data_IF_904157662359
#
_entry.id   IF_904157662359
#
_cell.length_a   1.000
_cell.length_b   1.000
_cell.length_c   1.000
_cell.angle_alpha   90.00
_cell.angle_beta   90.00
_cell.angle_gamma   90.00
#
_symmetry.space_group_name_H-M   'P 1'
#
loop_
_entity.id
_entity.type
_entity.pdbx_description
1 polymer ?
#
# COMPACT_ATOMS: atom_id res chain seq x y z
N UNK A 1 8.07 -10.07 -10.77
CA UNK A 1 7.34 -9.34 -11.92
C UNK A 1 7.59 -9.16 -13.29
N UNK A 2 6.79 -8.84 -14.20
CA UNK A 2 7.41 -8.52 -15.72
C UNK A 2 8.29 -7.33 -15.55
N UNK A 3 9.41 -7.08 -16.40
CA UNK A 3 10.01 -5.92 -16.37
C UNK A 3 9.25 -4.91 -16.92
N UNK A 4 8.21 -4.87 -17.58
CA UNK A 4 7.54 -3.67 -18.06
C UNK A 4 6.19 -3.35 -17.15
N UNK A 5 6.33 -4.07 -15.98
CA UNK A 5 5.20 -4.04 -14.99
C UNK A 5 3.66 -4.53 -15.31
N UNK A 6 3.65 -5.58 -16.21
CA UNK A 6 2.58 -5.86 -16.69
C UNK A 6 1.56 -6.90 -15.63
N UNK A 7 2.38 -7.75 -14.94
CA UNK A 7 1.81 -8.75 -13.75
C UNK A 7 2.88 -9.24 -13.11
N UNK A 8 2.11 -10.00 -12.09
CA UNK A 8 3.25 -10.18 -10.88
C UNK A 8 2.96 -11.81 -11.01
N UNK A 9 4.37 -12.44 -11.24
CA UNK A 9 4.51 -14.21 -11.53
C UNK A 9 4.40 -14.56 -9.56
N UNK A 10 3.07 -14.63 -9.28
CA UNK A 10 2.21 -14.94 -7.88
C UNK A 10 1.14 -15.71 -8.59
N UNK A 11 0.61 -16.49 -8.01
CA UNK A 11 -0.53 -17.19 -7.48
C UNK A 11 -0.92 -17.83 -8.94
N UNK A 12 -1.81 -17.60 -9.51
CA UNK A 12 -2.22 -18.00 -11.08
C UNK A 12 -1.12 -17.91 -11.99
N UNK A 13 -0.03 -17.25 -11.51
CA UNK A 13 0.61 -16.66 -12.99
C UNK A 13 1.96 -17.51 -12.57
N UNK A 14 1.70 -17.83 -11.33
CA UNK A 14 3.60 -18.58 -10.72
C UNK A 14 4.14 -19.50 -11.17
N UNK A 15 3.76 -19.99 -12.39
CA UNK A 15 3.87 -20.96 -13.20
C UNK A 15 4.90 -20.47 -14.49
N UNK A 16 4.54 -19.06 -14.66
CA UNK A 16 4.29 -18.64 -16.42
C UNK A 16 6.02 -17.77 -16.11
N UNK A 17 6.30 -18.18 -17.37
CA UNK A 17 7.83 -18.00 -17.61
C UNK A 17 8.03 -16.48 -18.87
N UNK A 18 7.11 -16.32 -19.53
CA UNK A 18 6.42 -15.49 -20.12
C UNK A 18 5.58 -14.75 -19.52
N UNK A 19 5.20 -13.34 -20.03
CA UNK A 19 4.49 -12.89 -19.82
C UNK A 19 3.26 -12.51 -20.80
N UNK A 20 2.13 -12.86 -20.17
CA UNK A 20 0.84 -12.98 -21.46
C UNK A 20 0.27 -11.58 -22.27
N UNK A 21 1.23 -10.74 -21.75
CA UNK A 21 0.45 -9.36 -22.10
C UNK A 21 1.58 -8.86 -23.28
N UNK A 22 2.98 -8.64 -22.62
CA UNK A 22 3.91 -8.00 -23.35
C UNK A 22 4.59 -8.88 -24.13
N UNK A 23 4.90 -10.52 -23.88
CA UNK A 23 6.32 -11.19 -24.12
C UNK A 23 7.31 -11.32 -24.08
N UNK A 24 7.33 -10.23 -22.67
CA UNK A 24 8.45 -10.53 -22.22
C UNK A 24 8.91 -11.22 -21.42
N UNK A 25 10.24 -12.04 -21.17
CA UNK A 25 10.74 -13.19 -20.47
C UNK A 25 10.73 -12.86 -18.90
N UNK A 26 10.35 -13.55 -18.19
CA UNK A 26 10.50 -13.60 -16.91
C UNK A 26 11.96 -13.45 -15.99
N UNK A 27 12.92 -14.36 -16.92
CA UNK A 27 14.22 -15.14 -16.53
C UNK A 27 14.73 -13.98 -17.63
N UNK A 28 16.69 -13.91 -17.18
CA UNK A 28 17.13 -13.25 -17.96
C UNK A 28 17.99 -14.67 -18.84
N UNK A 29 17.85 -14.61 -19.82
CA UNK A 29 18.12 -15.34 -21.60
C UNK A 29 19.39 -15.63 -21.19
N UNK A 30 20.23 -14.65 -21.15
CA UNK A 30 21.79 -15.02 -21.04
C UNK A 30 21.86 -16.02 -19.95
N UNK A 31 21.76 -16.19 -19.13
CA UNK A 31 22.37 -16.99 -17.99
C UNK A 31 21.34 -18.16 -17.98
N UNK A 32 19.72 -18.04 -18.61
CA UNK A 32 18.99 -19.32 -18.86
C UNK A 32 19.61 -20.24 -19.74
N UNK A 33 20.26 -19.59 -20.81
CA UNK A 33 20.99 -20.53 -22.28
C UNK A 33 21.87 -20.77 -21.72
N UNK A 34 23.09 -20.35 -21.32
CA UNK A 34 24.48 -20.49 -20.50
C UNK A 34 24.27 -21.87 -19.72
N UNK A 35 23.09 -21.46 -19.18
CA UNK A 35 23.23 -22.72 -17.87
C UNK A 35 22.30 -23.90 -18.24
N UNK A 36 21.72 -24.09 -20.02
CA UNK A 36 21.18 -25.26 -20.45
C UNK A 36 20.14 -25.17 -19.58
N UNK A 37 19.45 -24.01 -19.19
CA UNK A 37 17.89 -24.34 -18.55
C UNK A 37 18.05 -24.16 -17.03
N UNK A 38 19.05 -24.44 -16.04
CA UNK A 38 19.10 -24.76 -14.77
C UNK A 38 19.01 -23.38 -13.83
N UNK A 39 19.51 -22.38 -14.61
CA UNK A 39 19.84 -21.07 -13.66
C UNK A 39 18.59 -20.35 -14.55
N UNK A 40 17.92 -19.87 -13.37
CA UNK A 40 16.59 -19.45 -13.32
C UNK A 40 16.26 -18.10 -12.70
N UNK A 41 17.57 -17.14 -13.08
CA UNK A 41 17.40 -15.50 -12.48
C UNK A 41 16.58 -14.64 -13.22
N UNK A 42 15.39 -14.21 -11.78
CA UNK A 42 14.29 -13.03 -12.58
C UNK A 42 14.94 -11.73 -12.97
N UNK A 43 14.21 -11.41 -13.96
CA UNK A 43 14.64 -10.07 -14.71
C UNK A 43 14.24 -8.90 -13.73
N UNK A 44 13.38 -8.89 -12.96
CA UNK A 44 12.98 -8.73 -12.10
C UNK A 44 11.88 -8.88 -10.81
N UNK A 45 12.48 -8.56 -9.41
CA UNK A 45 11.89 -8.67 -8.39
C UNK A 45 11.06 -8.25 -7.59
N UNK A 46 9.69 -7.76 -6.81
CA UNK A 46 8.91 -7.64 -6.33
C UNK A 46 9.18 -7.73 -4.75
N UNK A 47 9.74 -6.56 -4.11
CA UNK A 47 9.88 -6.49 -2.86
C UNK A 47 8.50 -6.75 -2.08
N UNK A 48 8.43 -7.53 -0.88
CA UNK A 48 7.14 -7.10 0.12
C UNK A 48 7.93 -6.48 1.22
N UNK A 49 7.54 -5.43 1.26
CA UNK A 49 7.79 -4.91 2.68
C UNK A 49 6.51 -4.61 3.29
N UNK A 50 6.41 -5.48 4.82
CA UNK A 50 5.39 -6.12 5.52
C UNK A 50 5.17 -4.52 6.08
N UNK A 51 3.77 -4.42 6.53
CA UNK A 51 3.80 -3.04 7.09
C UNK A 51 3.84 -2.86 8.24
N UNK A 52 3.30 -4.36 9.03
CA UNK A 52 3.46 -4.11 10.36
C UNK A 52 4.64 -3.74 11.25
N UNK A 53 5.87 -4.25 10.56
CA UNK A 53 7.13 -3.61 11.32
C UNK A 53 7.02 -2.14 11.35
N UNK A 54 6.91 -2.02 10.45
CA UNK A 54 6.51 -0.88 9.80
C UNK A 54 5.90 0.15 10.59
N UNK A 55 4.77 -0.17 11.37
CA UNK A 55 4.19 0.81 12.18
C UNK A 55 4.67 0.28 13.60
N UNK A 56 5.40 -0.60 13.57
CA UNK A 56 5.17 -1.02 15.07
C UNK A 56 6.63 0.03 15.17
N UNK A 57 7.59 -0.04 14.36
CA UNK A 57 8.68 1.06 14.20
C UNK A 57 8.45 2.59 14.15
N UNK A 58 7.65 2.60 13.69
CA UNK A 58 6.61 4.40 14.37
C UNK A 58 5.96 4.27 15.66
N UNK A 59 5.66 3.33 15.92
CA UNK A 59 5.38 3.21 17.52
C UNK A 59 6.18 3.34 18.61
N UNK A 60 7.72 3.18 18.57
CA UNK A 60 8.49 2.90 19.54
C UNK A 60 8.85 3.93 20.43
N UNK A 61 8.99 5.75 19.72
CA UNK A 61 9.45 6.66 20.38
C UNK A 61 7.71 7.11 21.09
N UNK A 62 7.95 7.80 22.27
CA UNK A 62 6.96 8.39 22.61
C UNK A 62 6.44 9.76 21.85
N UNK A 63 7.06 10.32 20.95
CA UNK A 63 6.90 11.43 19.89
C UNK A 63 5.93 11.18 19.14
N UNK A 64 6.80 10.21 18.50
CA UNK A 64 5.98 9.35 17.22
C UNK A 64 4.73 8.64 17.39
N UNK A 65 4.93 8.40 18.67
CA UNK A 65 3.74 7.46 19.04
C UNK A 65 2.28 7.90 19.23
N UNK A 66 2.85 9.36 19.99
CA UNK A 66 1.40 10.42 19.98
C UNK A 66 1.34 11.12 18.44
N UNK A 67 2.19 11.04 17.59
CA UNK A 67 1.86 11.57 16.52
C UNK A 67 0.90 10.51 15.59
N UNK A 68 0.94 9.35 15.96
CA UNK A 68 0.33 8.45 15.30
C UNK A 68 -1.25 8.22 15.75
N UNK A 69 -1.85 9.19 16.75
CA UNK A 69 -2.94 9.49 17.44
C UNK A 69 -3.71 10.34 16.42
N UNK A 70 -2.79 11.08 15.09
CA UNK A 70 -2.87 12.20 14.77
C UNK A 70 -4.53 11.85 14.03
N UNK A 71 -4.97 10.93 13.31
CA UNK A 71 -6.64 10.66 12.91
C UNK A 71 -7.15 10.69 13.98
N UNK A 72 -7.52 10.10 15.36
CA UNK A 72 -8.21 9.97 15.93
C UNK A 72 -8.77 11.53 16.69
N UNK A 73 -7.37 12.21 16.64
CA UNK A 73 -7.50 14.04 17.40
C UNK A 73 -8.34 14.70 16.31
N UNK A 74 -7.76 14.23 14.97
CA UNK A 74 -8.38 15.29 13.94
C UNK A 74 -10.14 14.83 13.73
N UNK A 75 -10.19 13.66 14.47
CA UNK A 75 -12.16 13.27 13.99
C UNK A 75 -12.83 13.57 15.06
N UNK A 76 -12.20 13.36 16.57
CA UNK A 76 -12.65 13.93 17.77
C UNK A 76 -13.01 15.25 17.52
N UNK A 77 -12.57 16.43 17.32
CA UNK A 77 -12.07 17.57 16.83
C UNK A 77 -13.11 17.69 15.64
N UNK A 78 -13.05 17.37 14.52
CA UNK A 78 -14.06 17.77 13.68
C UNK A 78 -15.63 17.27 13.92
N UNK A 79 -15.87 16.08 14.64
CA UNK A 79 -16.99 15.86 15.50
C UNK A 79 -17.64 16.52 16.50
N UNK A 80 -16.81 17.01 17.03
CA UNK A 80 -17.08 17.98 18.14
C UNK A 80 -17.42 19.85 17.59
N UNK A 81 -16.90 20.00 16.26
CA UNK A 81 -17.00 21.32 15.77
C UNK A 81 -18.47 21.06 14.89
N UNK A 82 -18.69 19.73 14.70
CA UNK A 82 -19.89 19.64 13.68
C UNK A 82 -21.39 19.53 14.72
N UNK A 83 -20.81 19.11 15.65
CA UNK A 83 -22.61 19.26 16.98
C UNK A 83 -22.30 20.82 17.33
N UNK A 84 -21.35 21.23 17.24
CA UNK A 84 -21.56 23.38 17.70
C UNK A 84 -22.15 23.63 16.79
N UNK A 85 -21.62 23.83 15.56
CA UNK A 85 -22.08 24.81 14.30
C UNK A 85 -23.49 23.58 13.30
N UNK A 86 -23.79 22.89 13.94
CA UNK A 86 -25.17 22.62 13.18
C UNK A 86 -24.87 21.91 11.83
N UNK A 87 -23.50 20.80 12.29
CA UNK A 87 -23.16 19.94 11.21
C UNK A 87 -22.64 20.61 10.10
N UNK A 88 -22.02 22.12 10.44
CA UNK A 88 -21.71 22.60 9.30
C UNK A 88 -19.57 23.01 9.51
N UNK A 89 -19.18 22.48 8.86
CA UNK A 89 -17.50 22.72 9.45
C UNK A 89 -17.13 24.27 8.93
N UNK A 90 -16.54 24.87 9.66
CA UNK A 90 -15.60 26.07 9.11
C UNK A 90 -14.38 26.22 8.01
N UNK A 91 -13.77 24.68 7.91
CA UNK A 91 -12.65 24.58 7.35
C UNK A 91 -12.92 23.22 6.67
N UNK A 92 -12.31 23.06 5.74
CA UNK A 92 -11.94 21.61 5.06
C UNK A 92 -10.45 21.14 4.54
N UNK A 93 -9.72 20.66 5.45
CA UNK A 93 -8.17 21.09 5.01
C UNK A 93 -7.52 19.46 5.07
N UNK A 94 -7.92 18.53 5.15
CA UNK A 94 -7.57 16.72 5.05
C UNK A 94 -8.54 15.84 5.16
N UNK A 95 -8.12 15.00 4.42
CA UNK A 95 -9.02 13.36 4.32
C UNK A 95 -10.51 13.22 5.46
N UNK A 96 -9.70 13.82 6.29
CA UNK A 96 -10.70 13.07 7.78
C UNK A 96 -11.68 14.41 7.96
N UNK A 97 -12.05 15.51 6.65
CA UNK A 97 -13.37 16.06 6.51
C UNK A 97 -14.18 15.63 5.99
N UNK A 98 -14.41 14.63 5.01
CA UNK A 98 -14.45 13.87 3.79
C UNK A 98 -15.69 13.45 4.56
N UNK A 99 -16.88 13.54 3.67
CA UNK A 99 -18.28 12.88 4.48
C UNK A 99 -18.52 11.65 4.34
N UNK A 100 -17.55 10.75 3.23
CA UNK A 100 -17.79 9.61 3.61
C UNK A 100 -17.09 8.91 4.46
N UNK A 101 -16.09 9.48 5.03
CA UNK A 101 -14.79 8.87 6.10
C UNK A 101 -16.26 9.47 7.07
N UNK A 102 -16.64 10.29 7.33
CA UNK A 102 -17.05 11.11 8.94
C UNK A 102 -18.26 10.34 8.93
N UNK A 103 -19.23 9.65 7.54
CA UNK A 103 -20.75 8.82 8.17
C UNK A 103 -19.84 7.76 8.15
N UNK A 104 -18.91 7.07 8.07
CA UNK A 104 -18.35 5.88 7.90
C UNK A 104 -17.80 5.22 10.05
N UNK A 105 -17.17 6.49 10.21
CA UNK A 105 -17.05 6.52 11.76
C UNK A 105 -18.04 6.85 12.36
N UNK A 106 -19.23 7.58 12.21
CA UNK A 106 -20.49 7.70 12.90
C UNK A 106 -21.37 6.28 12.59
N UNK A 107 -21.38 5.75 11.56
CA UNK A 107 -21.95 3.92 11.08
C UNK A 107 -21.08 3.09 12.54
N UNK A 108 -19.67 2.94 12.89
CA UNK A 108 -19.33 2.11 13.37
C UNK A 108 -18.34 1.06 12.52
#
# INVERSE_FOLDING_TARGET
MCVTSCLAYTGPFASLEICPKCGEPRYDQSKLVSSGGKEKVPRQQFHTIPVRPQLQALRRHSDTATSMHYRERQTADIMEELKLNNNILSSYDDFFHGKDYLDAVSDG
#
